data_IF_078538504265
#
_entry.id   IF_078538504265
#
_cell.length_a   1.000
_cell.length_b   1.000
_cell.length_c   1.000
_cell.angle_alpha   90.00
_cell.angle_beta   90.00
_cell.angle_gamma   90.00
#
_symmetry.space_group_name_H-M   'P 1'
#
loop_
_entity.id
_entity.type
_entity.pdbx_description
1 polymer ?
#
# COMPACT_ATOMS: atom_id res chain seq x y z
N UNK A 1 2.94 0.90 12.91
CA UNK A 1 1.63 1.52 13.71
C UNK A 1 1.82 3.14 14.15
N UNK A 2 1.14 3.31 14.85
CA UNK A 2 1.17 4.94 15.43
C UNK A 2 2.72 5.41 15.92
N UNK A 3 2.75 6.41 15.53
CA UNK A 3 4.19 6.93 16.12
C UNK A 3 5.28 5.88 15.52
N UNK A 4 5.32 5.63 14.46
CA UNK A 4 6.48 4.99 13.49
C UNK A 4 6.72 6.20 12.50
N UNK A 5 8.20 6.73 13.02
CA UNK A 5 8.87 7.14 12.64
C UNK A 5 9.79 6.82 11.31
N UNK A 6 10.85 7.67 10.69
CA UNK A 6 11.81 7.21 9.50
C UNK A 6 12.64 5.87 9.90
N UNK A 7 13.11 5.72 10.91
CA UNK A 7 13.98 4.26 10.90
C UNK A 7 13.04 2.87 10.81
N UNK A 8 10.93 3.59 11.39
CA UNK A 8 10.53 2.15 10.98
C UNK A 8 10.24 2.23 9.25
N UNK A 9 10.36 3.00 8.54
CA UNK A 9 9.93 3.01 7.62
C UNK A 9 10.89 2.54 6.59
N UNK A 10 11.97 3.19 7.44
CA UNK A 10 13.75 2.50 6.24
C UNK A 10 13.41 0.78 6.72
N UNK A 11 13.52 0.34 8.01
CA UNK A 11 13.44 -0.95 8.22
C UNK A 11 12.28 -1.83 7.23
N UNK A 12 10.69 -1.42 7.37
CA UNK A 12 9.68 -1.86 6.28
C UNK A 12 10.30 -2.27 5.26
N UNK A 13 11.00 -0.59 4.80
CA UNK A 13 11.30 -0.78 2.96
C UNK A 13 12.55 -1.58 2.29
N UNK A 14 13.42 -2.13 3.84
CA UNK A 14 14.63 -2.78 3.07
C UNK A 14 14.49 -3.99 3.18
N UNK A 15 13.72 -4.23 4.43
CA UNK A 15 13.68 -5.96 4.88
C UNK A 15 11.99 -6.39 4.21
N UNK A 16 11.47 -5.58 4.02
CA UNK A 16 10.08 -6.32 3.09
C UNK A 16 9.75 -5.55 2.08
N UNK A 17 9.59 -4.66 1.68
CA UNK A 17 9.17 -4.30 0.24
C UNK A 17 10.38 -4.88 -0.81
N UNK A 18 11.41 -4.02 -0.69
CA UNK A 18 12.55 -4.71 -1.39
C UNK A 18 13.03 -6.09 -1.76
N UNK A 19 13.04 -6.66 -0.71
CA UNK A 19 12.64 -8.05 -1.27
C UNK A 19 11.85 -8.91 -1.88
N UNK A 20 10.60 -8.24 -1.65
CA UNK A 20 9.64 -8.82 -2.31
C UNK A 20 9.62 -7.94 -3.77
N UNK A 21 10.03 -6.79 -4.02
CA UNK A 21 10.35 -6.11 -5.21
C UNK A 21 11.38 -6.86 -6.02
N UNK A 22 12.26 -7.73 -5.10
CA UNK A 22 13.42 -7.90 -5.92
C UNK A 22 12.98 -9.22 -6.65
N UNK A 23 12.33 -10.37 -5.63
CA UNK A 23 12.00 -11.84 -6.44
C UNK A 23 10.37 -11.77 -7.62
N UNK A 24 9.50 -10.24 -7.09
CA UNK A 24 8.23 -9.57 -8.07
C UNK A 24 8.84 -9.58 -9.55
N UNK A 25 9.57 -8.72 -9.50
CA UNK A 25 10.11 -8.19 -10.72
C UNK A 25 9.32 -7.50 -11.40
N UNK A 26 8.51 -6.19 -10.96
CA UNK A 26 7.77 -5.31 -11.80
C UNK A 26 8.23 -4.51 -12.90
N UNK A 27 7.79 -4.81 -14.03
CA UNK A 27 8.06 -3.70 -15.16
C UNK A 27 8.20 -2.19 -14.91
N UNK A 28 7.06 -1.89 -13.99
CA UNK A 28 7.12 -0.36 -13.43
C UNK A 28 6.66 -0.36 -12.03
N UNK A 29 7.10 0.57 -11.24
CA UNK A 29 6.49 0.64 -9.91
C UNK A 29 5.93 2.30 -9.58
N UNK A 30 4.76 2.47 -9.37
CA UNK A 30 4.05 3.25 -8.98
C UNK A 30 4.24 3.64 -7.66
N UNK A 31 4.53 4.74 -7.28
CA UNK A 31 4.15 4.92 -6.00
C UNK A 31 3.23 6.07 -5.53
N UNK A 32 1.79 5.24 -4.30
CA UNK A 32 0.59 6.38 -4.57
C UNK A 32 1.55 6.89 -2.93
N UNK A 33 2.17 8.37 -3.11
CA UNK A 33 2.93 8.95 -2.16
C UNK A 33 2.02 9.72 -1.67
N UNK A 34 1.10 9.40 -0.55
CA UNK A 34 0.04 9.86 0.48
C UNK A 34 0.83 10.17 0.99
N UNK A 35 0.71 11.45 1.94
CA UNK A 35 1.68 12.42 2.44
C UNK A 35 1.37 12.62 4.29
N UNK A 36 -0.09 12.06 4.36
CA UNK A 36 -0.82 12.02 5.88
C UNK A 36 -0.18 11.53 6.74
N UNK A 37 1.00 10.45 6.50
CA UNK A 37 1.98 10.19 7.58
C UNK A 37 2.85 10.94 8.48
N UNK A 38 2.90 12.38 7.80
CA UNK A 38 4.10 13.36 8.40
C UNK A 38 3.69 13.20 9.13
N UNK A 39 4.85 13.43 10.54
CA UNK A 39 4.78 14.19 11.83
C UNK A 39 3.77 15.25 12.25
N UNK A 40 3.38 16.04 11.59
CA UNK A 40 2.44 17.10 11.56
C UNK A 40 0.81 17.14 11.64
N UNK A 41 0.99 16.10 9.96
CA UNK A 41 -0.38 15.64 10.07
C UNK A 41 -1.68 15.14 10.79
N UNK A 42 -2.67 15.51 11.13
CA UNK A 42 -3.47 14.97 12.48
C UNK A 42 -4.11 14.02 11.99
N UNK A 43 -4.30 13.27 11.17
CA UNK A 43 -5.35 11.77 10.73
C UNK A 43 -4.09 10.67 10.81
N UNK A 44 -2.84 10.48 10.84
CA UNK A 44 -2.66 9.09 10.80
C UNK A 44 -1.99 8.76 11.84
N UNK A 45 -1.18 10.23 12.78
CA UNK A 45 -0.41 9.78 14.12
C UNK A 45 1.03 9.07 13.59
N UNK A 46 1.41 9.61 12.92
CA UNK A 46 2.48 9.19 12.53
C UNK A 46 4.03 10.10 12.50
N UNK A 47 5.49 9.41 12.64
CA UNK A 47 6.39 10.61 13.15
C UNK A 47 7.30 10.89 11.88
N UNK A 48 6.44 11.01 10.71
CA UNK A 48 7.45 10.81 9.75
C UNK A 48 7.66 12.24 8.74
N UNK A 49 9.59 12.14 8.39
CA UNK A 49 9.56 13.16 7.86
C UNK A 49 10.24 13.66 6.33
N UNK A 50 10.03 14.81 6.01
CA UNK A 50 10.51 14.77 4.60
C UNK A 50 11.80 14.34 3.81
N UNK A 51 12.32 14.51 4.58
CA UNK A 51 13.67 13.46 4.41
C UNK A 51 13.49 12.13 4.50
N UNK A 52 12.66 11.68 5.25
CA UNK A 52 12.11 10.44 5.89
C UNK A 52 11.84 9.82 4.35
N UNK A 53 10.63 10.73 3.60
CA UNK A 53 10.11 10.39 2.21
C UNK A 53 11.01 10.60 1.03
N UNK A 54 11.79 11.77 0.88
CA UNK A 54 12.86 11.65 0.20
C UNK A 54 13.97 10.42 -0.17
N UNK A 55 14.32 9.63 1.06
CA UNK A 55 15.27 8.54 1.15
C UNK A 55 14.51 7.40 0.68
N UNK A 56 13.27 7.23 1.30
CA UNK A 56 11.95 6.20 0.89
C UNK A 56 11.86 5.99 -0.36
N UNK A 57 11.73 7.48 -1.33
CA UNK A 57 11.75 7.23 -3.02
C UNK A 57 12.95 6.97 -3.69
N UNK A 58 14.00 7.31 -2.93
CA UNK A 58 15.63 7.66 -3.66
C UNK A 58 15.90 5.62 -3.39
N UNK A 59 15.39 5.20 -2.47
CA UNK A 59 15.67 3.65 -2.31
C UNK A 59 14.40 2.50 -2.86
N UNK A 60 13.40 3.33 -3.01
CA UNK A 60 12.64 2.67 -3.74
C UNK A 60 12.37 2.81 -5.48
N UNK A 61 13.31 3.87 -5.48
CA UNK A 61 13.48 4.00 -7.00
C UNK A 61 12.46 4.35 -8.03
N UNK A 62 10.89 4.78 -7.46
CA UNK A 62 9.68 4.44 -8.40
C UNK A 62 9.94 5.22 -9.32
N UNK A 63 9.30 4.58 -10.72
CA UNK A 63 8.87 5.20 -11.75
C UNK A 63 8.14 6.95 -12.26
N UNK A 64 6.81 6.29 -11.10
CA UNK A 64 6.02 6.93 -11.10
C UNK A 64 5.23 7.41 -9.74
N UNK A 65 5.81 9.03 -9.13
CA UNK A 65 4.98 9.31 -8.05
C UNK A 65 3.64 9.87 -7.80
N UNK A 66 2.82 9.73 -7.40
CA UNK A 66 1.86 10.21 -7.59
C UNK A 66 1.01 10.54 -6.43
N UNK A 67 0.56 12.08 -6.09
CA UNK A 67 0.67 12.64 -4.80
C UNK A 67 -0.85 12.24 -4.85
N UNK A 68 -1.46 11.47 -3.34
CA UNK A 68 -3.06 11.60 -2.77
C UNK A 68 -3.36 12.52 -1.67
N UNK A 69 -3.46 11.78 0.01
CA UNK A 69 -3.60 12.65 0.56
C UNK A 69 -2.20 13.11 1.49
N UNK A 70 -2.81 14.09 2.08
CA UNK A 70 -1.96 15.15 2.80
C UNK A 70 -2.68 16.19 3.29
N UNK A 71 -2.99 16.80 4.83
CA UNK A 71 -3.17 17.51 5.16
C UNK A 71 -2.71 18.72 6.28
N UNK A 72 -1.88 18.43 6.08
CA UNK A 72 -0.29 19.60 6.84
C UNK A 72 -0.19 20.27 5.52
N UNK A 73 -0.56 21.81 5.17
CA UNK A 73 -0.88 21.88 3.59
C UNK A 73 0.60 22.83 4.01
N UNK A 74 0.92 23.83 4.73
CA UNK A 74 2.15 24.68 4.87
C UNK A 74 3.28 23.71 5.88
N UNK A 75 3.00 23.14 6.61
CA UNK A 75 4.47 22.53 7.28
C UNK A 75 4.79 20.69 6.64
N UNK A 76 4.05 20.41 6.42
CA UNK A 76 4.35 19.42 5.17
C UNK A 76 4.10 19.33 3.78
N UNK A 77 3.33 19.29 2.86
CA UNK A 77 3.08 19.39 1.59
C UNK A 77 4.62 19.70 0.74
N UNK A 78 4.99 20.72 1.02
CA UNK A 78 5.89 21.67 0.29
C UNK A 78 7.39 20.89 0.33
N UNK A 79 7.83 20.18 1.87
CA UNK A 79 8.76 19.63 2.17
C UNK A 79 9.50 18.54 1.05
N UNK A 80 8.08 17.46 1.49
CA UNK A 80 7.63 16.22 0.97
C UNK A 80 7.73 16.38 -0.32
N UNK A 81 7.25 16.87 -0.88
CA UNK A 81 7.56 17.43 -2.20
C UNK A 81 8.28 17.57 -2.89
N UNK A 82 9.10 18.73 -2.73
CA UNK A 82 10.53 18.85 -2.86
C UNK A 82 11.25 17.51 -2.64
N UNK A 83 11.57 17.31 -1.48
CA UNK A 83 12.46 15.85 -1.10
C UNK A 83 11.47 14.99 -2.22
N UNK A 84 10.83 14.47 -2.34
CA UNK A 84 10.74 13.40 -3.14
C UNK A 84 11.05 13.40 -4.44
N UNK A 85 10.41 14.97 -5.26
CA UNK A 85 11.11 15.40 -6.80
C UNK A 85 12.68 15.20 -6.62
N UNK A 86 13.68 15.93 -5.45
CA UNK A 86 15.10 15.94 -5.29
C UNK A 86 15.55 14.57 -5.75
N UNK A 87 15.33 13.69 -4.83
CA UNK A 87 15.11 12.09 -4.72
C UNK A 87 15.24 11.69 -5.85
N UNK A 88 13.65 11.16 -6.76
CA UNK A 88 13.60 11.09 -8.14
C UNK A 88 14.73 11.37 -9.10
N UNK A 89 15.09 12.87 -9.14
CA UNK A 89 15.86 13.12 -9.54
C UNK A 89 17.46 12.74 -9.85
N UNK A 90 17.63 12.25 -8.69
CA UNK A 90 19.32 12.18 -8.04
C UNK A 90 19.50 12.97 -7.42
N UNK A 91 18.59 13.97 -7.11
CA UNK A 91 19.76 15.22 -6.40
C UNK A 91 19.40 15.57 -5.06
N UNK A 92 20.84 16.53 -4.09
CA UNK A 92 20.95 16.30 -3.23
C UNK A 92 19.55 16.91 -2.65
N UNK A 93 19.13 16.31 -1.63
CA UNK A 93 18.07 16.66 -0.34
C UNK A 93 18.26 16.82 0.61
N UNK A 94 19.66 17.11 1.11
CA UNK A 94 20.31 17.15 2.03
C UNK A 94 19.80 18.19 3.14
N UNK A 95 19.39 19.34 2.65
CA UNK A 95 19.12 20.42 2.94
C UNK A 95 17.60 20.64 3.00
N UNK A 96 16.50 19.80 2.24
CA UNK A 96 15.07 19.94 2.76
C UNK A 96 15.05 19.28 4.18
N UNK A 97 14.78 20.71 4.66
CA UNK A 97 14.21 20.65 6.34
C UNK A 97 13.31 20.69 6.49
N UNK A 98 12.21 20.78 7.63
CA UNK A 98 11.32 21.59 7.60
C UNK A 98 11.52 22.22 8.94
N UNK A 99 11.07 23.40 9.28
CA UNK A 99 10.97 24.64 9.69
C UNK A 99 11.10 24.47 11.47
N UNK A 100 10.18 23.44 11.72
CA UNK A 100 9.69 23.22 12.83
C UNK A 100 10.45 21.62 13.41
N UNK A 101 11.62 21.04 12.70
CA UNK A 101 11.93 19.95 12.83
C UNK A 101 12.81 19.85 14.04
N UNK A 102 12.20 18.24 14.57
CA UNK A 102 13.08 18.30 15.78
C UNK A 102 13.29 16.68 15.54
N UNK A 103 14.18 15.60 16.20
CA UNK A 103 14.79 14.89 16.49
C UNK A 103 13.78 13.79 16.91
N UNK A 104 12.85 14.70 18.19
CA UNK A 104 11.77 13.80 19.15
C UNK A 104 10.57 13.99 17.88
N UNK A 105 10.23 14.52 16.92
CA UNK A 105 9.20 14.64 16.13
C UNK A 105 9.40 13.06 15.61
N UNK A 106 10.50 12.75 15.23
CA UNK A 106 10.76 11.76 14.26
C UNK A 106 11.00 10.41 14.91
N UNK A 107 10.94 10.59 16.78
CA UNK A 107 11.68 9.39 16.80
C UNK A 107 10.71 8.19 17.45
N UNK A 108 11.05 7.01 17.45
CA UNK A 108 9.71 6.12 18.07
C UNK A 108 10.41 5.01 19.01
N UNK A 109 9.51 4.99 19.76
CA UNK A 109 9.56 3.95 20.83
C UNK A 109 10.05 2.66 20.58
N UNK A 110 11.03 2.00 21.42
CA UNK A 110 11.87 0.37 21.53
C UNK A 110 10.34 -0.46 21.48
N UNK A 111 9.65 -0.22 22.03
CA UNK A 111 8.52 -0.70 21.48
C UNK A 111 7.64 -0.85 20.00
N UNK A 112 7.37 0.55 19.60
CA UNK A 112 7.16 0.38 18.15
C UNK A 112 7.95 -0.22 17.14
N UNK A 113 9.31 0.32 17.25
CA UNK A 113 10.39 -0.73 16.22
C UNK A 113 10.31 -2.23 16.38
N UNK A 114 10.35 -2.47 18.24
CA UNK A 114 9.62 -4.32 18.31
C UNK A 114 8.74 -4.63 17.24
N UNK A 115 7.87 -3.54 17.12
CA UNK A 115 6.41 -4.07 16.41
C UNK A 115 6.44 -4.59 15.25
N UNK A 116 7.26 -3.19 14.71
CA UNK A 116 8.03 -3.55 13.38
C UNK A 116 8.88 -4.53 13.15
N UNK A 117 9.33 -5.06 13.56
CA UNK A 117 10.49 -5.98 13.53
C UNK A 117 9.34 -7.18 13.21
N UNK A 118 8.52 -7.83 14.38
CA UNK A 118 7.90 -8.48 14.25
C UNK A 118 6.61 -9.35 13.51
N UNK A 119 6.19 -7.64 13.07
CA UNK A 119 4.95 -7.49 11.63
C UNK A 119 5.83 -8.09 10.55
N UNK A 120 7.02 -7.36 10.21
CA UNK A 120 7.80 -7.25 9.04
C UNK A 120 8.48 -8.67 8.74
N UNK A 121 8.53 -9.66 9.55
CA UNK A 121 8.80 -11.17 9.87
C UNK A 121 8.01 -11.65 9.58
N UNK A 122 6.63 -11.46 10.08
CA UNK A 122 5.59 -12.48 9.84
C UNK A 122 5.42 -11.94 8.00
N UNK A 123 5.13 -10.80 7.83
CA UNK A 123 4.90 -10.82 6.74
C UNK A 123 5.93 -11.29 5.20
N UNK A 124 7.32 -11.46 5.50
CA UNK A 124 7.55 -11.97 4.71
C UNK A 124 7.92 -13.64 4.84
N UNK A 125 7.70 -14.05 6.11
CA UNK A 125 6.88 -15.88 6.29
C UNK A 125 5.90 -16.06 5.51
N UNK A 126 5.14 -15.12 5.55
CA UNK A 126 3.67 -15.14 4.89
C UNK A 126 4.42 -15.23 3.19
N UNK A 127 4.83 -14.08 2.42
CA UNK A 127 5.60 -14.41 1.51
C UNK A 127 6.11 -15.36 0.54
N UNK A 128 6.88 -15.60 1.86
CA UNK A 128 7.58 -17.02 1.30
C UNK A 128 7.09 -18.38 1.22
N UNK A 129 5.98 -18.77 2.26
CA UNK A 129 4.89 -19.73 1.84
C UNK A 129 3.87 -19.40 1.68
N UNK A 130 3.76 -18.48 -0.19
CA UNK A 130 2.30 -17.75 -0.86
C UNK A 130 1.80 -19.06 -1.33
N UNK A 131 3.00 -19.80 -2.45
CA UNK A 131 2.62 -20.72 -3.15
C UNK A 131 2.00 -21.72 -2.37
N UNK A 132 2.53 -22.40 -1.21
CA UNK A 132 0.91 -22.96 0.02
C UNK A 132 0.02 -22.80 -0.03
N UNK A 133 -0.02 -21.65 0.42
CA UNK A 133 -0.79 -20.74 0.87
C UNK A 133 -1.79 -20.66 -0.54
N UNK A 134 -1.68 -20.47 -1.57
CA UNK A 134 -2.71 -20.51 -2.99
C UNK A 134 -3.04 -21.95 -2.87
N UNK A 135 -2.47 -22.65 -2.47
CA UNK A 135 -2.54 -24.07 -2.85
C UNK A 135 -3.58 -24.50 -2.02
N UNK A 136 -3.73 -24.48 -0.76
CA UNK A 136 -4.42 -24.27 0.19
C UNK A 136 -6.22 -24.26 0.07
N UNK A 137 -5.78 -22.28 -0.63
CA UNK A 137 -7.01 -22.10 -0.86
C UNK A 137 -7.73 -22.45 -2.16
N UNK A 138 -7.29 -22.17 -2.93
CA UNK A 138 -7.51 -22.65 -4.57
C UNK A 138 -7.55 -24.05 -5.27
N UNK A 139 -6.89 -24.97 -4.60
CA UNK A 139 -6.68 -26.61 -5.40
C UNK A 139 -7.79 -27.05 -5.11
N UNK A 140 -8.42 -27.61 -5.92
CA UNK A 140 -9.61 -28.38 -6.41
C UNK A 140 -10.94 -27.56 -6.75
N UNK A 141 -10.71 -26.02 -6.36
CA UNK A 141 -12.20 -25.38 -6.51
C UNK A 141 -12.36 -24.59 -7.76
N UNK A 142 -13.24 -24.65 -8.85
CA UNK A 142 -13.19 -23.92 -9.87
C UNK A 142 -14.06 -22.09 -9.37
N UNK A 143 -14.40 -21.78 -8.42
CA UNK A 143 -14.38 -20.76 -7.81
C UNK A 143 -14.67 -20.60 -6.67
N UNK A 144 -13.33 -19.52 -5.88
CA UNK A 144 -13.74 -18.75 -4.67
C UNK A 144 -14.19 -17.86 -4.29
N UNK A 145 -15.34 -17.73 -2.97
CA UNK A 145 -16.43 -16.53 -3.05
C UNK A 145 -15.22 -15.83 -1.73
N UNK A 146 -15.85 -14.57 -2.07
CA UNK A 146 -15.16 -13.65 -0.44
C UNK A 146 -16.52 -12.92 -0.47
N UNK A 147 -16.89 -12.70 0.91
CA UNK A 147 -17.76 -11.88 1.55
C UNK A 147 -17.14 -10.42 1.89
N UNK A 148 -18.11 -9.16 1.59
CA UNK A 148 -17.46 -8.12 2.33
C UNK A 148 -18.95 -7.38 2.44
N UNK A 149 -18.44 -6.54 3.65
CA UNK A 149 -19.40 -5.10 4.12
C UNK A 149 -18.76 -3.87 3.96
N UNK A 150 -18.96 -3.44 2.98
CA UNK A 150 -18.08 -2.06 2.65
C UNK A 150 -19.25 -0.51 3.03
N UNK A 151 -18.63 0.22 4.02
CA UNK A 151 -19.65 1.59 4.51
C UNK A 151 -18.48 2.67 3.54
N UNK A 152 -19.63 3.16 3.38
CA UNK A 152 -18.90 5.00 1.83
C UNK A 152 -19.79 5.63 2.97
N UNK A 153 -18.88 6.44 3.80
CA UNK A 153 -18.92 7.29 4.66
C UNK A 153 -18.99 8.71 4.52
N UNK A 154 -18.90 8.92 3.04
CA UNK A 154 -19.11 9.98 2.09
C UNK A 154 -20.75 9.95 1.67
N UNK A 155 -21.09 9.35 1.48
CA UNK A 155 -22.86 9.06 1.00
C UNK A 155 -23.85 8.36 2.23
N UNK A 156 -22.67 7.40 3.41
CA UNK A 156 -24.00 6.96 4.24
C UNK A 156 -24.08 6.07 3.47
N UNK A 157 -23.74 4.91 2.66
CA UNK A 157 -24.21 3.96 2.01
C UNK A 157 -23.51 2.41 2.63
N UNK A 158 -24.40 1.72 3.26
CA UNK A 158 -23.81 0.22 3.19
C UNK A 158 -24.13 -0.51 2.39
N UNK A 159 -23.34 -0.92 1.63
CA UNK A 159 -22.82 -2.02 0.97
C UNK A 159 -22.55 -3.40 0.99
N UNK A 160 -23.02 -4.37 0.34
CA UNK A 160 -22.79 -6.01 0.66
C UNK A 160 -22.51 -6.20 -0.69
N UNK A 161 -21.19 -6.87 -0.55
CA UNK A 161 -20.93 -7.47 -2.07
C UNK A 161 -20.21 -9.02 -1.52
N UNK A 162 -20.54 -9.53 -2.58
CA UNK A 162 -20.18 -11.13 -3.04
C UNK A 162 -18.77 -10.78 -4.42
N UNK A 163 -17.94 -11.31 -3.51
CA UNK A 163 -16.84 -11.30 -4.74
C UNK A 163 -16.28 -12.82 -5.04
N UNK A 164 -16.70 -13.47 -6.32
CA UNK A 164 -16.63 -14.86 -6.72
C UNK A 164 -15.52 -14.52 -7.89
N UNK A 165 -14.44 -15.62 -7.88
CA UNK A 165 -13.30 -15.72 -8.39
C UNK A 165 -13.19 -17.22 -9.09
N UNK A 166 -13.21 -16.57 -10.38
CA UNK A 166 -13.29 -18.19 -11.66
C UNK A 166 -11.48 -18.48 -10.94
N UNK A 167 -11.37 -19.63 -10.77
CA UNK A 167 -10.09 -20.11 -10.16
C UNK A 167 -9.29 -20.74 -11.96
N UNK A 168 -8.66 -20.32 -12.08
CA UNK A 168 -7.94 -20.79 -13.38
C UNK A 168 -6.14 -21.38 -13.16
N UNK A 169 -5.85 -22.36 -13.95
CA UNK A 169 -4.34 -22.42 -14.16
C UNK A 169 -3.67 -21.75 -15.44
N UNK A 170 -4.54 -20.90 -16.22
CA UNK A 170 -3.46 -20.56 -17.24
C UNK A 170 -3.64 -19.31 -17.53
N UNK A 171 -4.33 -18.32 -16.77
CA UNK A 171 -4.31 -17.07 -16.98
C UNK A 171 -5.06 -16.62 -15.44
N UNK A 172 -4.60 -15.49 -15.00
CA UNK A 172 -5.71 -15.15 -13.66
C UNK A 172 -6.50 -15.22 -13.24
N UNK A 173 -7.74 -15.57 -14.06
CA UNK A 173 -8.91 -16.11 -13.90
C UNK A 173 -10.17 -14.66 -14.00
N UNK A 174 -10.99 -15.05 -13.86
CA UNK A 174 -12.44 -14.20 -14.09
C UNK A 174 -13.09 -13.33 -12.32
N UNK A 175 -13.03 -12.52 -12.55
CA UNK A 175 -13.31 -11.68 -11.16
C UNK A 175 -15.20 -11.38 -11.31
N UNK A 176 -15.90 -11.32 -10.71
CA UNK A 176 -17.33 -11.25 -10.57
C UNK A 176 -17.77 -10.79 -9.55
N UNK A 177 -18.11 -9.45 -9.22
CA UNK A 177 -18.58 -8.94 -7.86
C UNK A 177 -19.77 -8.44 -7.78
N UNK A 178 -21.20 -9.55 -7.44
CA UNK A 178 -22.29 -8.76 -7.14
C UNK A 178 -22.25 -7.98 -5.92
N UNK A 179 -23.23 -6.56 -6.14
CA UNK A 179 -23.53 -6.11 -4.91
C UNK A 179 -24.77 -5.46 -5.21
N UNK A 180 -25.10 -5.10 -3.51
CA UNK A 180 -26.26 -4.25 -3.39
C UNK A 180 -26.15 -3.92 -1.84
N UNK A 181 -26.75 -2.47 -2.04
CA UNK A 181 -26.60 -1.35 -0.86
C UNK A 181 -28.25 -1.05 -0.46
N UNK A 182 -28.30 -1.14 1.00
CA UNK A 182 -28.86 -0.53 2.19
C UNK A 182 -30.01 0.57 1.16
N UNK A 183 -30.05 1.21 0.14
CA UNK A 183 -30.13 1.87 -0.75
C UNK A 183 -31.22 1.51 -1.50
N UNK A 184 -30.88 0.40 -1.35
CA UNK A 184 -31.63 -0.90 -2.68
C UNK A 184 -30.98 -0.79 -4.57
N UNK A 185 -29.58 0.14 -4.49
CA UNK A 185 -28.90 -0.35 -5.75
C UNK A 185 -28.15 -1.81 -5.41
N UNK A 186 -28.71 -2.62 -6.84
CA UNK A 186 -27.98 -4.04 -7.15
C UNK A 186 -27.01 -2.92 -8.56
N UNK A 187 -25.79 -4.13 -8.36
CA UNK A 187 -25.00 -4.22 -9.90
C UNK A 187 -24.17 -6.04 -9.87
N UNK A 188 -23.97 -5.96 -10.74
CA UNK A 188 -23.23 -7.08 -11.39
C UNK A 188 -21.96 -6.43 -11.60
N UNK A 189 -21.04 -6.48 -11.22
CA UNK A 189 -19.69 -6.55 -12.09
C UNK A 189 -18.94 -7.34 -12.47
N UNK A 190 -18.44 -7.91 -13.44
CA UNK A 190 -17.24 -8.96 -14.49
C UNK A 190 -16.81 -8.38 -15.02
N UNK A 191 -14.72 -8.96 -14.74
CA UNK A 191 -13.85 -8.55 -14.57
C UNK A 191 -13.31 -9.39 -15.81
N UNK A 192 -13.34 -9.24 -16.67
CA UNK A 192 -11.91 -10.29 -17.78
C UNK A 192 -10.90 -9.64 -17.40
N UNK A 193 -9.63 -10.38 -16.59
CA UNK A 193 -8.15 -9.75 -16.73
C UNK A 193 -7.77 -9.84 -18.70
N UNK A 194 -6.48 -8.83 -19.06
CA UNK A 194 -5.96 -8.74 -20.10
C UNK A 194 -5.14 -10.39 -20.85
N UNK A 195 -4.88 -10.71 -19.82
CA UNK A 195 -4.38 -12.53 -20.06
C UNK A 195 -5.51 -13.81 -20.12
N UNK A 196 -6.65 -13.55 -20.00
CA UNK A 196 -7.57 -14.26 -20.31
C UNK A 196 -7.46 -15.14 -21.34
N UNK A 197 -7.17 -16.45 -21.26
CA UNK A 197 -7.69 -17.64 -21.86
C UNK A 197 -8.82 -17.73 -22.26
N UNK A 198 -8.63 -18.49 -23.30
CA UNK A 198 -10.39 -18.74 -24.26
C UNK A 198 -11.49 -19.24 -23.40
N UNK A 199 -11.12 -19.79 -22.48
CA UNK A 199 -12.47 -20.48 -21.49
C UNK A 199 -12.85 -19.56 -20.41
N UNK A 200 -11.88 -18.30 -19.95
CA UNK A 200 -12.07 -17.29 -19.26
C UNK A 200 -12.98 -15.97 -20.80
N UNK A 201 -12.75 -15.83 -21.27
CA UNK A 201 -13.22 -14.96 -21.91
C UNK A 201 -14.66 -15.04 -22.13
N UNK A 202 -15.15 -16.62 -22.24
CA UNK A 202 -16.54 -17.11 -22.54
C UNK A 202 -17.06 -17.29 -20.91
#
# INVERSE_FOLDING_TARGET
>A
PPQTGDEGFEYVLDNVVMPILAEYKPDIIINSAGQDNHYSDPLASMNFSARGYAKLNERLSPDVAVLEGGYSIEGALPYINVGIILAMAGLDYSQVIEPDFSPDKVSQTRQVTREIERLSAEIITLWKHRAQLAEQKFKGKKYVENHRQVYYDTDNILENQIQKFKVCSHCSGVNIITSSSDKGAKILGITIPRDACKECQK
#
